data_IF_005814817991
#
_entry.id   IF_005814817991
#
_cell.length_a   1.000
_cell.length_b   1.000
_cell.length_c   1.000
_cell.angle_alpha   90.00
_cell.angle_beta   90.00
_cell.angle_gamma   90.00
#
_symmetry.space_group_name_H-M   'P 1'
#
loop_
_entity.id
_entity.type
_entity.pdbx_description
1 polymer ?
#
# COMPACT_ATOMS: atom_id res chain seq x y z
N UNK A 1 2.49 0.50 40.36
CA UNK A 1 0.85 0.26 39.04
C UNK A 1 1.42 1.81 38.15
N UNK A 2 1.27 2.74 38.76
CA UNK A 2 1.46 4.17 37.63
C UNK A 2 2.89 4.72 37.15
N UNK A 3 3.86 4.39 38.09
CA UNK A 3 5.27 4.24 37.40
C UNK A 3 5.31 3.17 36.29
N UNK A 4 4.86 2.02 36.47
CA UNK A 4 4.88 0.43 35.11
C UNK A 4 4.30 1.22 34.14
N UNK A 5 2.70 2.12 33.98
CA UNK A 5 2.47 2.48 33.40
C UNK A 5 2.50 3.38 32.40
N UNK A 6 3.54 4.49 32.86
CA UNK A 6 4.28 5.24 32.45
C UNK A 6 5.35 4.73 31.41
N UNK A 7 6.23 3.64 32.14
CA UNK A 7 7.21 3.31 30.86
C UNK A 7 6.33 2.46 30.11
N UNK A 8 6.05 1.94 30.08
CA UNK A 8 4.90 1.26 28.92
C UNK A 8 4.12 1.59 27.79
N UNK A 9 3.92 3.30 28.25
CA UNK A 9 3.46 3.96 27.98
C UNK A 9 4.60 5.37 26.63
N UNK A 10 5.51 5.22 27.71
CA UNK A 10 6.94 5.73 27.04
C UNK A 10 7.39 4.72 25.73
N UNK A 11 7.23 3.50 26.10
CA UNK A 11 7.95 2.70 25.47
C UNK A 11 7.12 2.43 23.95
N UNK A 12 5.98 2.31 24.24
CA UNK A 12 4.89 1.89 22.80
C UNK A 12 5.02 3.45 22.14
N UNK A 13 5.53 4.89 22.69
CA UNK A 13 5.91 5.83 22.19
C UNK A 13 6.99 5.79 21.25
N UNK A 14 7.54 4.87 21.63
CA UNK A 14 9.43 4.94 21.13
C UNK A 14 9.36 4.20 19.93
N UNK A 15 8.54 3.32 19.98
CA UNK A 15 8.81 2.41 19.16
C UNK A 15 7.70 2.71 17.56
N UNK A 16 6.61 3.47 18.19
CA UNK A 16 5.86 4.28 17.01
C UNK A 16 6.66 5.33 16.75
N UNK A 17 7.66 6.14 17.35
CA UNK A 17 8.54 6.81 16.98
C UNK A 17 9.44 5.94 16.02
N UNK A 18 9.96 5.31 15.81
CA UNK A 18 11.19 4.75 15.61
C UNK A 18 10.79 3.93 14.12
N UNK A 19 9.36 3.04 14.12
CA UNK A 19 8.47 2.74 12.71
C UNK A 19 8.18 3.64 11.87
N UNK A 20 8.03 4.90 12.36
CA UNK A 20 7.37 6.12 11.34
C UNK A 20 9.23 6.47 10.79
N UNK A 21 10.10 6.53 11.34
CA UNK A 21 11.04 7.27 11.16
C UNK A 21 11.90 6.08 9.91
N UNK A 22 11.88 4.74 10.39
CA UNK A 22 12.29 3.45 9.64
C UNK A 22 11.50 3.27 8.43
N UNK A 23 9.95 3.53 8.40
CA UNK A 23 8.91 3.72 7.62
C UNK A 23 9.37 5.17 6.37
N UNK A 24 10.17 6.07 6.86
CA UNK A 24 10.73 7.71 5.50
C UNK A 24 12.07 7.17 4.85
N UNK A 25 12.65 5.75 5.52
CA UNK A 25 13.91 5.53 5.10
C UNK A 25 13.50 4.17 3.94
N UNK A 26 12.22 4.07 3.75
CA UNK A 26 12.04 3.31 2.60
C UNK A 26 11.74 3.92 1.53
N UNK A 27 12.31 3.80 0.50
CA UNK A 27 12.29 4.33 -1.23
C UNK A 27 10.95 4.00 -1.81
N UNK A 28 9.90 5.06 -2.12
CA UNK A 28 8.58 4.79 -2.94
C UNK A 28 8.67 3.50 -4.16
N UNK A 29 10.03 3.39 -4.66
CA UNK A 29 9.83 2.04 -5.53
C UNK A 29 10.23 0.97 -4.75
N UNK A 30 10.65 1.19 -3.68
CA UNK A 30 10.56 -0.27 -2.79
C UNK A 30 9.14 -0.54 -2.53
N UNK A 31 8.37 0.31 -1.43
CA UNK A 31 7.54 0.20 -1.09
C UNK A 31 6.30 -0.27 -1.50
N UNK A 32 6.54 0.07 -3.01
CA UNK A 32 5.58 -0.38 -4.60
C UNK A 32 5.41 -1.46 -4.59
N UNK A 33 7.05 -2.45 -5.07
CA UNK A 33 7.84 -3.35 -4.95
C UNK A 33 7.22 -4.35 -4.34
N UNK A 34 7.39 -4.12 -2.85
CA UNK A 34 6.75 -5.17 -1.71
C UNK A 34 5.00 -5.64 -2.13
N UNK A 35 4.58 -4.03 -2.07
CA UNK A 35 3.04 -4.09 -2.24
C UNK A 35 2.58 -5.03 -2.99
N UNK A 36 3.12 -4.42 -4.04
CA UNK A 36 2.22 -4.58 -5.29
C UNK A 36 2.58 -5.45 -6.37
N UNK A 37 3.81 -5.62 -6.27
CA UNK A 37 4.96 -6.14 -7.78
C UNK A 37 4.85 -5.27 -8.87
N UNK A 38 3.58 -5.38 -9.36
CA UNK A 38 2.95 -4.63 -10.44
C UNK A 38 2.23 -3.59 -10.03
N UNK A 39 2.19 -2.30 -10.36
CA UNK A 39 1.36 -1.16 -9.84
C UNK A 39 -0.04 -1.52 -10.55
N UNK A 40 -1.08 -1.15 -10.12
CA UNK A 40 -2.27 -1.52 -11.08
C UNK A 40 -2.23 -0.15 -12.19
N UNK A 41 -1.71 0.62 -11.94
CA UNK A 41 -1.97 1.92 -12.66
C UNK A 41 -0.61 1.67 -13.78
N UNK A 42 0.13 0.97 -14.05
CA UNK A 42 1.08 0.55 -14.81
C UNK A 42 0.42 -0.43 -16.28
N UNK A 43 -0.36 -0.96 -16.04
CA UNK A 43 -1.34 -1.96 -16.49
C UNK A 43 -2.83 -1.83 -17.19
N UNK A 44 -3.31 -0.53 -16.43
CA UNK A 44 -4.54 0.18 -16.47
C UNK A 44 -4.88 -0.02 -17.93
N UNK A 45 -4.42 0.24 -18.68
CA UNK A 45 -4.71 0.03 -20.60
C UNK A 45 -4.35 -1.06 -20.71
N UNK A 46 -4.17 -1.88 -20.72
CA UNK A 46 -3.80 -3.55 -21.07
C UNK A 46 -5.26 -3.88 -20.64
N UNK A 47 -5.08 -3.84 -19.23
CA UNK A 47 -6.04 -4.43 -18.33
C UNK A 47 -7.83 -4.02 -18.98
N UNK A 48 -7.94 -2.93 -19.59
CA UNK A 48 -8.90 -2.02 -19.77
C UNK A 48 -9.44 -2.92 -21.43
N UNK A 49 -8.06 -3.09 -22.42
CA UNK A 49 -8.30 -4.01 -23.64
C UNK A 49 -8.96 -5.22 -23.18
N UNK A 50 -8.43 -5.86 -22.10
CA UNK A 50 -8.46 -7.18 -21.74
C UNK A 50 -9.84 -7.36 -21.29
N UNK A 51 -10.39 -6.26 -20.99
CA UNK A 51 -12.05 -6.57 -20.10
C UNK A 51 -11.46 -7.00 -18.42
N UNK A 52 -9.89 -7.35 -17.30
CA UNK A 52 -9.65 -7.16 -16.33
C UNK A 52 -10.18 -6.16 -15.23
N UNK A 53 -10.47 -5.02 -15.72
CA UNK A 53 -10.84 -3.78 -14.68
C UNK A 53 -12.47 -4.08 -14.41
N UNK A 54 -12.31 -4.15 -13.28
CA UNK A 54 -13.64 -3.87 -12.48
C UNK A 54 -14.59 -2.93 -13.20
N UNK A 55 -15.61 -2.97 -14.25
CA UNK A 55 -16.11 -1.98 -14.54
C UNK A 55 -17.33 -1.29 -13.77
N UNK A 56 -17.50 -1.56 -12.70
CA UNK A 56 -18.67 -1.09 -11.61
C UNK A 56 -18.49 0.25 -11.26
N UNK A 57 -19.26 0.85 -12.71
CA UNK A 57 -19.51 2.10 -12.79
C UNK A 57 -19.19 3.09 -13.69
N UNK A 58 -18.61 2.55 -14.58
CA UNK A 58 -18.65 3.10 -16.18
C UNK A 58 -18.73 2.29 -17.41
N UNK A 59 -18.59 3.31 -18.59
CA UNK A 59 -18.91 2.30 -19.89
C UNK A 59 -17.65 1.58 -20.11
N UNK A 60 -17.61 0.38 -20.12
CA UNK A 60 -16.16 -0.14 -20.29
C UNK A 60 -15.91 -0.51 -21.89
N UNK A 61 -17.07 -0.64 -22.97
CA UNK A 61 -17.33 -0.14 -24.38
C UNK A 61 -16.83 1.09 -24.59
N UNK A 62 -17.01 2.02 -24.23
CA UNK A 62 -16.19 3.54 -24.40
C UNK A 62 -14.74 3.62 -23.89
N UNK A 63 -15.08 3.13 -22.94
CA UNK A 63 -13.18 3.26 -21.93
C UNK A 63 -12.27 2.11 -23.36
N UNK A 64 -12.47 1.64 -23.52
CA UNK A 64 -11.75 0.85 -24.40
C UNK A 64 -11.84 1.12 -25.84
N UNK A 65 -12.90 1.69 -26.56
CA UNK A 65 -12.59 2.70 -27.54
C UNK A 65 -11.65 3.90 -27.42
N UNK A 66 -11.61 4.72 -25.97
CA UNK A 66 -10.77 6.03 -25.97
C UNK A 66 -9.80 5.51 -25.56
N UNK A 67 -9.18 4.82 -25.48
CA UNK A 67 -7.91 4.02 -24.85
C UNK A 67 -7.26 3.08 -25.79
N UNK A 68 -7.67 2.57 -26.76
CA UNK A 68 -7.50 1.66 -27.88
C UNK A 68 -6.07 2.19 -28.31
N UNK A 69 -5.58 2.87 -28.25
CA UNK A 69 -4.22 3.40 -28.45
C UNK A 69 -2.92 3.13 -28.14
N UNK A 70 -3.63 3.06 -26.59
CA UNK A 70 -2.80 2.65 -25.35
C UNK A 70 -2.79 1.33 -24.87
N UNK A 71 -3.27 0.54 -25.70
CA UNK A 71 -3.08 -1.05 -25.15
C UNK A 71 -1.89 -1.98 -25.58
N UNK A 72 -1.67 -1.25 -26.41
CA UNK A 72 -0.13 -1.56 -26.93
C UNK A 72 1.13 -0.86 -26.99
N UNK A 73 1.00 -0.02 -26.17
CA UNK A 73 2.13 1.13 -26.12
C UNK A 73 3.29 1.09 -25.04
N UNK A 74 4.30 1.35 -24.83
CA UNK A 74 5.20 0.57 -24.42
C UNK A 74 4.79 1.44 -23.18
N UNK A 75 5.25 0.90 -21.39
CA UNK A 75 5.04 0.86 -19.81
C UNK A 75 5.44 2.38 -19.98
N UNK A 76 5.96 2.92 -20.59
CA UNK A 76 6.49 4.83 -20.19
C UNK A 76 5.71 5.41 -20.70
N UNK A 77 5.29 4.96 -22.05
CA UNK A 77 4.19 5.86 -22.48
C UNK A 77 2.67 5.57 -21.76
N UNK A 78 2.38 4.43 -21.37
CA UNK A 78 1.11 4.28 -20.33
C UNK A 78 1.21 4.97 -19.25
N UNK A 79 2.24 4.59 -18.41
CA UNK A 79 2.55 5.56 -17.34
C UNK A 79 2.47 7.01 -17.22
N UNK A 80 3.03 7.57 -18.43
CA UNK A 80 2.77 9.29 -18.83
C UNK A 80 1.58 9.60 -18.60
N UNK A 81 0.71 8.74 -19.61
CA UNK A 81 -0.93 9.13 -19.65
C UNK A 81 -1.56 8.53 -18.14
N UNK A 82 -1.41 7.89 -17.65
CA UNK A 82 -2.05 7.43 -16.16
C UNK A 82 -2.04 8.90 -15.44
N UNK A 83 -0.32 9.37 -15.41
CA UNK A 83 -0.21 10.21 -14.48
C UNK A 83 -0.77 11.87 -15.01
N UNK A 84 -0.73 11.70 -16.21
CA UNK A 84 -1.63 12.99 -17.08
C UNK A 84 -3.47 12.75 -16.51
N UNK A 85 -3.67 11.91 -16.85
CA UNK A 85 -5.38 11.63 -16.42
C UNK A 85 -5.35 11.85 -14.38
N UNK A 86 -4.26 11.60 -14.03
CA UNK A 86 -4.63 11.59 -12.70
C UNK A 86 -4.36 13.12 -12.30
N UNK A 87 -3.73 13.98 -12.57
CA UNK A 87 -3.19 15.26 -12.67
C UNK A 87 -4.17 16.13 -13.05
N UNK A 88 -5.15 15.57 -14.51
CA UNK A 88 -6.50 16.03 -14.97
C UNK A 88 -7.51 15.94 -13.64
N UNK A 89 -7.58 15.20 -13.29
CA UNK A 89 -8.92 14.72 -12.29
C UNK A 89 -8.35 15.51 -11.40
N UNK A 90 -7.07 15.70 -10.39
CA UNK A 90 -6.97 16.71 -9.51
C UNK A 90 -6.85 17.97 -9.91
N UNK A 91 -6.42 18.64 -10.92
CA UNK A 91 -7.25 20.25 -11.43
C UNK A 91 -8.13 20.47 -11.32
N UNK A 92 -9.30 19.07 -11.79
CA UNK A 92 -10.40 19.14 -11.95
C UNK A 92 -11.39 19.29 -10.33
N UNK A 93 -10.58 19.73 -9.35
CA UNK A 93 -10.88 19.42 -8.17
C UNK A 93 -11.67 18.17 -7.59
N UNK A 94 -11.98 17.04 -8.13
CA UNK A 94 -11.92 15.61 -8.09
C UNK A 94 -11.74 15.29 -6.86
N UNK A 95 -12.77 15.59 -5.54
CA UNK A 95 -12.73 15.26 -4.44
C UNK A 95 -12.43 13.88 -3.94
N UNK A 96 -13.65 13.09 -5.00
CA UNK A 96 -13.80 11.45 -4.77
C UNK A 96 -12.05 10.67 -5.27
N UNK A 97 -11.47 11.35 -6.10
CA UNK A 97 -9.96 10.83 -6.28
C UNK A 97 -9.01 11.57 -5.66
N UNK A 98 -8.62 12.46 -5.27
CA UNK A 98 -7.84 12.97 -3.90
C UNK A 98 -8.13 12.62 -2.98
N UNK A 99 -9.24 12.00 -2.28
CA UNK A 99 -9.24 11.09 -1.45
C UNK A 99 -9.25 9.79 -1.10
N UNK A 100 -9.58 9.07 -2.42
CA UNK A 100 -8.77 7.75 -2.80
C UNK A 100 -6.88 7.64 -3.03
N UNK A 101 -6.74 8.85 -3.02
CA UNK A 101 -5.09 8.77 -3.42
C UNK A 101 -4.68 8.95 -2.09
N UNK A 102 -5.22 9.81 -1.34
CA UNK A 102 -4.43 9.84 0.47
C UNK A 102 -5.06 8.85 1.13
N UNK A 103 -6.00 8.17 0.40
CA UNK A 103 -6.29 6.70 1.10
C UNK A 103 -5.70 5.46 0.72
N UNK A 104 -5.10 5.44 0.05
CA UNK A 104 -4.23 4.64 -0.46
C UNK A 104 -2.61 5.00 0.13
N UNK A 105 -2.10 5.59 -0.04
CA UNK A 105 -1.04 6.21 0.52
C UNK A 105 -0.68 5.73 2.02
N UNK A 106 -1.90 6.23 3.02
CA UNK A 106 -1.83 6.02 3.91
C UNK A 106 -1.90 4.38 4.38
N UNK A 107 -2.67 3.88 3.53
CA UNK A 107 -2.77 2.05 3.50
C UNK A 107 -1.55 1.84 2.97
N UNK A 108 -0.55 2.09 2.08
CA UNK A 108 0.46 1.71 1.63
C UNK A 108 1.64 1.35 2.48
N UNK A 109 1.75 2.44 3.63
CA UNK A 109 2.22 3.58 4.91
C UNK A 109 2.05 2.72 5.88
N UNK A 110 0.98 2.23 6.38
CA UNK A 110 0.75 1.29 7.32
C UNK A 110 0.91 -0.41 7.01
N UNK A 111 1.19 -0.55 5.99
CA UNK A 111 1.06 -1.79 5.39
C UNK A 111 2.81 -1.88 5.35
N UNK A 112 3.86 -1.11 4.93
CA UNK A 112 5.17 -0.72 5.54
C UNK A 112 5.42 -0.56 6.91
N UNK A 113 4.47 -0.16 7.82
CA UNK A 113 5.17 -0.10 9.09
C UNK A 113 4.77 -1.32 9.67
N UNK A 114 3.91 -2.06 9.21
CA UNK A 114 3.54 -3.80 9.87
C UNK A 114 4.93 -4.10 9.48
N UNK A 115 5.65 -3.92 7.90
CA UNK A 115 6.71 -5.12 8.04
C UNK A 115 7.54 -4.65 8.39
N UNK A 116 8.09 -2.86 8.95
CA UNK A 116 9.22 -2.78 9.79
C UNK A 116 8.85 -3.12 11.05
N UNK A 117 8.04 -3.29 11.96
CA UNK A 117 7.81 -3.40 13.29
C UNK A 117 8.16 -5.58 13.26
N UNK A 118 7.55 -5.72 12.10
CA UNK A 118 7.96 -7.15 12.21
C UNK A 118 9.28 -7.37 11.88
N UNK A 119 10.05 -6.65 11.10
CA UNK A 119 11.41 -7.23 10.93
C UNK A 119 11.93 -6.25 12.59
N UNK A 120 11.91 -6.08 13.05
CA UNK A 120 11.96 -5.43 14.71
C UNK A 120 11.76 -6.40 15.47
N UNK A 121 10.47 -6.77 15.38
CA UNK A 121 10.58 -7.59 16.18
C UNK A 121 11.40 -9.16 15.69
N UNK A 122 11.74 -9.37 14.96
CA UNK A 122 12.50 -10.87 14.21
C UNK A 122 14.01 -10.14 14.96
N UNK A 123 14.69 -9.42 14.74
CA UNK A 123 15.93 -8.72 15.46
C UNK A 123 16.00 -9.10 16.93
N UNK A 124 14.85 -8.38 17.46
CA UNK A 124 15.08 -8.56 19.06
C UNK A 124 14.64 -10.13 19.48
N UNK A 125 13.62 -10.69 18.78
CA UNK A 125 13.79 -12.28 18.94
C UNK A 125 15.54 -13.09 18.73
N UNK A 126 16.16 -12.30 17.89
CA UNK A 126 17.35 -13.13 18.03
C UNK A 126 18.37 -12.51 19.04
N UNK A 127 18.28 -11.51 19.20
CA UNK A 127 19.35 -10.99 20.45
C UNK A 127 18.68 -11.08 21.46
N UNK A 128 17.27 -11.55 22.04
CA UNK A 128 17.07 -12.16 23.08
C UNK A 128 16.99 -13.54 23.23
N UNK A 129 17.27 -14.37 22.27
CA UNK A 129 17.20 -15.92 21.81
C UNK A 129 18.98 -16.18 22.41
N UNK A 130 19.65 -15.13 22.11
CA UNK A 130 21.34 -15.44 21.88
C UNK A 130 21.68 -14.97 23.17
N UNK A 131 21.27 -13.81 23.59
CA UNK A 131 22.01 -12.69 24.92
C UNK A 131 21.44 -13.13 26.19
N UNK A 132 20.20 -13.72 26.31
CA UNK A 132 19.63 -14.02 27.70
C UNK A 132 18.61 -14.96 28.25
N UNK A 133 17.83 -15.57 26.98
CA UNK A 133 17.33 -16.44 27.30
C UNK A 133 17.48 -17.59 25.76
N UNK A 134 16.95 -19.05 26.65
CA UNK A 134 16.99 -20.33 25.97
C UNK A 134 15.84 -19.78 24.18
N UNK A 135 16.06 -20.25 23.33
CA UNK A 135 15.38 -20.86 22.17
C UNK A 135 14.02 -20.77 22.70
N UNK A 136 14.02 -21.71 23.37
CA UNK A 136 12.26 -22.74 23.49
C UNK A 136 11.54 -20.90 24.45
N UNK A 137 12.41 -20.65 25.63
CA UNK A 137 11.73 -19.59 26.19
C UNK A 137 11.03 -18.12 24.67
N UNK A 138 12.20 -17.67 24.22
CA UNK A 138 12.16 -16.65 23.26
C UNK A 138 10.96 -16.82 22.15
N UNK A 139 10.70 -18.30 21.93
CA UNK A 139 10.21 -18.21 20.65
C UNK A 139 8.12 -18.35 22.00
N UNK A 140 8.16 -18.87 23.26
CA UNK A 140 6.95 -18.95 23.55
C UNK A 140 6.15 -17.25 24.17
N UNK A 141 7.26 -16.34 23.77
CA UNK A 141 7.08 -15.27 24.33
C UNK A 141 6.87 -13.97 22.81
N UNK A 142 7.52 -14.46 21.68
CA UNK A 142 7.33 -13.86 20.52
C UNK A 142 6.32 -14.38 19.67
N UNK A 143 6.32 -15.90 19.98
CA UNK A 143 5.38 -16.31 18.91
C UNK A 143 4.01 -15.60 18.34
N UNK A 144 3.04 -15.24 19.40
CA UNK A 144 2.18 -14.46 19.47
C UNK A 144 1.93 -13.12 18.80
N UNK A 145 3.06 -12.34 18.96
CA UNK A 145 3.01 -11.05 18.29
C UNK A 145 3.54 -10.92 17.04
N UNK A 146 4.46 -12.11 16.35
CA UNK A 146 4.61 -12.93 15.36
C UNK A 146 3.67 -12.97 14.73
N UNK A 147 3.11 -13.85 15.23
CA UNK A 147 1.68 -14.59 14.35
C UNK A 147 0.63 -13.16 13.58
N UNK A 148 0.25 -12.48 14.54
CA UNK A 148 -0.38 -11.08 14.53
C UNK A 148 0.10 -10.05 13.57
N UNK A 149 1.37 -9.70 13.31
CA UNK A 149 2.00 -8.97 12.67
C UNK A 149 2.13 -9.59 11.22
N UNK A 150 2.45 -11.09 11.08
CA UNK A 150 1.96 -11.92 10.16
C UNK A 150 0.39 -11.75 9.08
N UNK A 151 -0.32 -11.80 9.81
CA UNK A 151 -1.81 -11.44 9.81
C UNK A 151 -1.69 -10.01 9.27
N UNK A 152 -1.59 -9.06 9.88
CA UNK A 152 -1.46 -7.92 9.73
C UNK A 152 -1.16 -7.36 8.69
N UNK A 153 0.10 -7.60 8.17
CA UNK A 153 0.69 -7.80 6.69
C UNK A 153 -0.20 -7.82 5.26
N UNK A 154 -0.64 -9.24 5.91
CA UNK A 154 -2.00 -9.85 4.65
C UNK A 154 -2.82 -8.84 4.46
N UNK A 155 -3.31 -8.63 5.73
CA UNK A 155 -4.51 -7.78 5.85
C UNK A 155 -4.27 -6.24 5.16
N UNK A 156 -3.42 -5.94 5.13
CA UNK A 156 -2.89 -4.45 5.05
C UNK A 156 -2.16 -4.37 3.93
N UNK A 157 -1.75 -5.54 3.24
CA UNK A 157 -1.02 -5.51 2.07
C UNK A 157 -2.68 -6.20 0.53
N UNK A 158 -4.15 -6.62 1.21
CA UNK A 158 -4.66 -6.38 0.51
C UNK A 158 -5.51 -5.51 0.60
N UNK A 159 -5.38 -4.84 1.60
CA UNK A 159 -6.23 -3.69 1.64
C UNK A 159 -5.62 -2.38 0.79
N UNK A 160 -4.39 -2.36 0.99
CA UNK A 160 -4.25 -1.11 -0.07
C UNK A 160 -3.70 -1.51 -1.70
N UNK A 161 -3.64 -2.96 -2.07
CA UNK A 161 -4.37 -3.35 -3.24
C UNK A 161 -5.50 -2.95 -3.93
N UNK A 162 -6.56 -3.20 -2.93
CA UNK A 162 -8.09 -2.84 -3.42
C UNK A 162 -8.33 -1.17 -3.49
N UNK A 163 -7.33 -0.69 -2.62
CA UNK A 163 -7.28 0.90 -2.17
C UNK A 163 -6.59 1.53 -4.03
N UNK A 164 -5.28 0.89 -4.22
CA UNK A 164 -5.36 0.78 -5.49
C UNK A 164 -5.65 0.78 -6.66
N UNK A 165 -6.52 -0.25 -6.92
CA UNK A 165 -7.58 -0.62 -8.09
C UNK A 165 -8.68 0.18 -7.82
N UNK A 166 -9.00 0.98 -6.90
CA UNK A 166 -10.06 1.62 -6.59
C UNK A 166 -9.91 2.91 -6.93
N UNK A 167 -8.57 3.96 -6.99
CA UNK A 167 -8.39 4.81 -7.43
C UNK A 167 -7.65 4.64 -9.35
N UNK A 168 -7.82 3.55 -9.75
CA UNK A 168 -7.93 3.41 -11.06
C UNK A 168 -9.22 3.57 -11.91
N UNK A 169 -10.32 2.49 -10.93
CA UNK A 169 -12.04 2.57 -11.37
C UNK A 169 -11.98 4.18 -11.59
N UNK A 170 -11.44 4.74 -10.58
CA UNK A 170 -12.21 6.18 -10.00
C UNK A 170 -11.72 7.39 -11.41
N UNK A 171 -10.20 7.44 -11.25
CA UNK A 171 -9.84 8.02 -12.72
C UNK A 171 -10.22 7.87 -14.27
N UNK A 172 -10.12 6.05 -14.32
CA UNK A 172 -11.07 5.81 -15.67
C UNK A 172 -12.47 6.35 -16.18
N UNK A 173 -13.38 6.15 -14.70
CA UNK A 173 -14.55 6.85 -14.59
C UNK A 173 -14.88 8.05 -14.80
N UNK A 174 -14.07 9.24 -14.72
CA UNK A 174 -13.91 10.86 -14.35
C UNK A 174 -13.39 10.76 -15.89
N UNK A 175 -12.47 10.14 -16.25
CA UNK A 175 -12.10 10.56 -17.86
C UNK A 175 -13.09 10.09 -18.97
N UNK A 176 -14.10 8.81 -18.47
CA UNK A 176 -14.85 8.55 -19.62
C UNK A 176 -16.43 8.94 -19.31
N UNK A 177 -16.21 9.91 -18.34
CA UNK A 177 -17.37 11.03 -18.13
C UNK A 177 -17.15 12.36 -19.01
N UNK A 178 -16.20 12.71 -19.38
CA UNK A 178 -15.41 13.63 -19.67
C UNK A 178 -14.93 14.81 -19.11
N UNK A 179 -14.24 14.09 -17.77
CA UNK A 179 -14.05 15.24 -16.68
C UNK A 179 -14.57 16.12 -16.20
#
# INVERSE_FOLDING_TARGET
>A
ALSSMIAIDTLAGAICALVFILNEFWPDKVKQQIIYKDMPSDTVFTDIASGKIDAAGFDLAKAKEMFAHLSNAPANQQTAEWNDLLRKCKDAERGNVIDAERMQLMTRDICMSTISLLVMTLIAFGVLAVAYMSLVTAIKILYIPLVYLVIMWFVTKKAAKSRANRIVVLVIKNAVQGL
#
